data_IF_995291800530
#
_entry.id   IF_995291800530
#
_cell.length_a   1.000
_cell.length_b   1.000
_cell.length_c   1.000
_cell.angle_alpha   90.00
_cell.angle_beta   90.00
_cell.angle_gamma   90.00
#
_symmetry.space_group_name_H-M   'P 1'
#
loop_
_entity.id
_entity.type
_entity.pdbx_description
1 polymer ?
#
# COMPACT_ATOMS: atom_id res chain seq x y z
N UNK A 1 46.93 27.73 -4.68
CA UNK A 1 45.42 27.65 -4.51
C UNK A 1 44.94 26.32 -4.73
N UNK A 2 44.70 25.42 -4.04
CA UNK A 2 44.33 25.10 -2.58
C UNK A 2 42.33 25.88 -3.23
N UNK A 3 41.39 24.95 -2.69
CA UNK A 3 41.80 24.23 -1.84
C UNK A 3 41.11 22.68 -1.90
N UNK A 4 42.28 21.90 -1.42
CA UNK A 4 41.80 20.16 -1.58
C UNK A 4 41.85 19.04 -0.13
N UNK A 5 40.42 19.78 0.13
CA UNK A 5 40.50 19.43 2.04
C UNK A 5 39.33 19.43 2.30
N UNK A 6 38.44 19.17 2.79
CA UNK A 6 38.75 17.46 3.60
C UNK A 6 37.33 16.66 3.76
N UNK A 7 37.18 15.72 3.38
CA UNK A 7 36.74 14.24 3.50
C UNK A 7 37.74 13.34 4.10
N UNK A 8 38.22 13.49 5.25
CA UNK A 8 38.94 12.24 6.45
C UNK A 8 37.96 11.63 6.27
N UNK A 9 38.48 9.85 6.42
CA UNK A 9 38.62 8.96 7.20
C UNK A 9 37.52 8.66 7.91
N UNK A 10 36.14 8.40 7.05
CA UNK A 10 35.23 6.92 7.66
C UNK A 10 36.10 5.80 6.61
N UNK A 11 37.75 5.74 6.47
CA UNK A 11 37.81 4.07 6.50
C UNK A 11 38.05 3.48 7.80
N UNK A 12 37.32 2.55 8.25
CA UNK A 12 36.96 1.39 9.21
C UNK A 12 38.68 0.57 9.01
N UNK A 13 39.38 1.16 9.91
CA UNK A 13 40.78 0.83 10.18
C UNK A 13 40.85 -1.08 10.20
N UNK A 14 39.63 -2.21 9.82
CA UNK A 14 39.63 -3.52 9.85
C UNK A 14 38.79 -4.16 8.47
N UNK A 15 38.94 -3.18 7.60
CA UNK A 15 38.77 -3.87 5.89
C UNK A 15 40.13 -4.36 5.17
N UNK A 16 41.11 -4.99 5.86
CA UNK A 16 42.32 -5.86 5.51
C UNK A 16 41.87 -7.40 4.71
N UNK A 17 41.10 -7.98 5.53
CA UNK A 17 40.36 -9.35 5.09
C UNK A 17 40.19 -9.38 3.13
N UNK A 18 40.39 -9.84 2.90
CA UNK A 18 39.54 -9.95 1.46
C UNK A 18 38.15 -10.12 1.76
N UNK A 19 37.20 -8.99 0.79
CA UNK A 19 35.70 -9.17 1.74
C UNK A 19 35.39 -11.07 1.35
N UNK A 20 34.74 -11.15 2.18
CA UNK A 20 33.89 -12.69 2.09
C UNK A 20 32.85 -12.77 1.12
N UNK A 21 32.96 -13.69 0.30
CA UNK A 21 32.45 -13.87 -0.88
C UNK A 21 30.51 -13.71 -0.37
N UNK A 22 29.93 -12.65 -0.62
CA UNK A 22 28.61 -11.85 0.05
C UNK A 22 27.81 -12.93 -0.28
N UNK A 23 27.09 -13.92 0.73
CA UNK A 23 26.61 -15.00 0.35
C UNK A 23 25.31 -14.53 0.60
N UNK A 24 24.15 -14.85 -0.83
CA UNK A 24 22.99 -14.06 -0.92
C UNK A 24 21.72 -14.17 0.14
N UNK A 25 22.24 -15.12 1.33
CA UNK A 25 21.28 -15.18 2.10
C UNK A 25 21.39 -14.24 3.06
N UNK A 26 22.85 -13.50 3.24
CA UNK A 26 22.89 -11.94 4.12
C UNK A 26 22.25 -10.79 3.34
N UNK A 27 21.96 -10.69 1.84
CA UNK A 27 21.21 -9.56 1.45
C UNK A 27 19.52 -9.73 1.21
N UNK A 28 18.93 -11.12 1.56
CA UNK A 28 17.53 -11.53 1.60
C UNK A 28 17.22 -11.26 2.64
N UNK A 29 15.98 -10.87 3.12
CA UNK A 29 15.14 -10.34 3.94
C UNK A 29 13.80 -11.45 3.50
N UNK A 30 13.54 -12.13 4.89
CA UNK A 30 12.32 -12.89 4.07
C UNK A 30 11.05 -11.75 5.20
N UNK A 31 10.20 -11.19 4.56
CA UNK A 31 9.18 -10.84 5.58
C UNK A 31 8.24 -11.69 5.54
N UNK A 32 7.42 -11.41 6.79
CA UNK A 32 6.30 -12.31 7.66
C UNK A 32 5.17 -11.43 8.73
N UNK A 33 5.78 -10.29 8.65
CA UNK A 33 4.70 -9.41 9.66
C UNK A 33 3.74 -8.74 9.44
N UNK A 34 3.96 -8.44 7.85
CA UNK A 34 2.86 -7.98 7.22
C UNK A 34 2.56 -8.66 5.68
N UNK A 35 0.84 -8.80 5.51
CA UNK A 35 0.98 -9.35 3.64
C UNK A 35 1.90 -8.75 2.48
N UNK A 36 3.05 -8.80 2.86
CA UNK A 36 3.07 -8.27 1.07
C UNK A 36 3.06 -9.03 0.32
N UNK A 37 2.86 -10.63 0.62
CA UNK A 37 1.99 -11.41 -0.35
C UNK A 37 1.36 -12.33 0.54
N UNK A 38 -0.05 -11.76 0.65
CA UNK A 38 -1.10 -12.37 1.27
C UNK A 38 -2.16 -13.38 0.29
N UNK A 39 -2.00 -14.44 0.67
CA UNK A 39 -2.62 -15.90 0.07
C UNK A 39 -4.32 -15.66 0.03
N UNK A 40 -5.01 -14.99 -1.20
CA UNK A 40 -6.37 -14.61 -1.05
C UNK A 40 -7.21 -15.47 -0.29
N UNK A 41 -6.99 -16.74 -0.44
CA UNK A 41 -8.35 -17.73 0.11
C UNK A 41 -8.54 -17.84 1.38
N UNK A 42 -7.56 -16.80 2.62
CA UNK A 42 -7.57 -16.80 3.97
C UNK A 42 -8.03 -15.56 4.19
N UNK A 43 -8.17 -14.97 3.19
CA UNK A 43 -7.89 -13.24 3.41
C UNK A 43 -9.83 -12.69 3.05
N UNK A 44 -10.07 -13.26 1.41
CA UNK A 44 -10.95 -12.51 0.85
C UNK A 44 -12.41 -12.78 1.49
N UNK A 45 -12.32 -13.90 2.54
CA UNK A 45 -13.62 -14.32 2.93
C UNK A 45 -13.87 -13.68 4.67
N UNK A 46 -12.96 -12.36 4.90
CA UNK A 46 -12.86 -11.88 6.42
C UNK A 46 -13.12 -10.40 6.09
N UNK A 47 -13.31 -9.99 4.93
CA UNK A 47 -13.12 -8.85 4.37
C UNK A 47 -14.52 -7.73 5.10
N UNK A 48 -15.35 -8.08 5.26
CA UNK A 48 -16.35 -7.65 6.03
C UNK A 48 -16.22 -7.43 7.85
N UNK A 49 -15.35 -8.43 8.19
CA UNK A 49 -15.13 -8.86 10.10
C UNK A 49 -14.00 -7.56 9.85
N UNK A 50 -13.04 -7.42 8.74
CA UNK A 50 -11.79 -5.92 8.65
C UNK A 50 -12.29 -4.80 9.07
N UNK A 51 -13.54 -4.90 8.18
CA UNK A 51 -14.42 -3.47 8.64
C UNK A 51 -14.96 -3.04 9.16
N UNK A 52 -15.18 -4.15 9.84
CA UNK A 52 -16.34 -3.54 11.46
C UNK A 52 -15.08 -3.03 12.59
N UNK A 53 -14.19 -4.34 12.42
CA UNK A 53 -13.40 -4.08 13.61
C UNK A 53 -11.63 -3.72 13.79
N UNK A 54 -11.53 -3.14 12.35
CA UNK A 54 -10.07 -3.12 12.10
C UNK A 54 -10.17 -1.32 11.30
N UNK A 55 -9.48 -0.83 10.99
CA UNK A 55 -8.98 0.41 9.94
C UNK A 55 -7.32 -0.15 9.14
N UNK A 56 -7.63 0.63 8.02
CA UNK A 56 -6.09 0.75 6.73
C UNK A 56 -5.06 1.44 7.30
N UNK A 57 -4.33 0.54 7.02
CA UNK A 57 -2.44 1.21 7.30
C UNK A 57 -1.83 0.27 8.21
N UNK A 58 -2.50 -1.04 9.14
CA UNK A 58 -1.69 -2.55 9.40
C UNK A 58 -0.83 -3.45 8.59
N UNK A 59 -1.16 -3.38 7.42
CA UNK A 59 -0.76 -4.21 6.64
C UNK A 59 -0.86 -5.71 6.71
N UNK A 60 -1.10 -6.19 7.97
CA UNK A 60 -1.47 -7.62 8.38
C UNK A 60 -2.72 -8.63 8.48
N UNK A 61 -2.72 -9.43 9.36
CA UNK A 61 -4.22 -9.92 9.45
C UNK A 61 -4.99 -9.34 9.39
N UNK A 62 -5.14 -7.99 10.16
CA UNK A 62 -5.98 -7.20 10.60
C UNK A 62 -6.83 -6.20 9.32
N UNK A 63 -5.69 -6.23 8.60
CA UNK A 63 -5.76 -5.43 7.06
C UNK A 63 -4.86 -5.78 6.14
N UNK A 64 -4.87 -6.39 5.13
CA UNK A 64 -4.01 -6.69 4.23
C UNK A 64 -3.49 -6.05 3.35
N UNK A 65 -2.11 -5.71 3.17
CA UNK A 65 -1.62 -5.21 1.90
C UNK A 65 -1.71 -5.45 0.86
N UNK A 66 -1.18 -6.95 0.58
CA UNK A 66 -1.65 -7.92 -0.65
C UNK A 66 -2.30 -8.53 -0.55
N UNK A 67 -3.35 -8.61 -1.26
CA UNK A 67 -4.54 -9.95 -1.78
C UNK A 67 -4.11 -10.53 -2.81
N UNK A 68 -3.16 -11.53 -2.78
CA UNK A 68 -2.25 -12.46 -4.60
C UNK A 68 -3.61 -13.39 -4.57
N UNK A 69 -3.61 -13.06 -5.68
CA UNK A 69 -4.66 -14.49 -5.93
C UNK A 69 -4.19 -15.32 -6.96
N UNK A 70 -3.22 -16.32 -5.89
CA UNK A 70 -2.26 -17.37 -6.51
C UNK A 70 -3.49 -18.72 -6.74
N UNK A 71 -2.96 -19.21 -8.42
CA UNK A 71 -3.96 -19.90 -8.87
C UNK A 71 -5.16 -19.68 -9.75
N UNK A 72 -5.49 -18.52 -8.93
CA UNK A 72 -6.96 -18.29 -10.06
C UNK A 72 -6.00 -17.25 -11.68
N UNK A 73 -6.36 -17.98 -12.46
CA UNK A 73 -6.18 -17.63 -13.90
C UNK A 73 -7.46 -17.06 -15.06
N UNK A 74 -7.63 -16.30 -14.96
CA UNK A 74 -8.93 -15.45 -15.41
C UNK A 74 -8.64 -15.37 -16.90
N UNK A 75 -7.42 -14.56 -16.99
CA UNK A 75 -6.72 -14.76 -18.87
C UNK A 75 -6.67 -15.94 -19.24
N UNK A 76 -6.35 -17.30 -18.48
CA UNK A 76 -6.35 -18.90 -18.86
C UNK A 76 -7.26 -19.94 -18.89
N UNK A 77 -6.48 -20.78 -19.37
CA UNK A 77 -7.97 -21.98 -19.98
C UNK A 77 -7.89 -22.98 -18.71
N UNK A 78 -7.01 -23.14 -17.65
CA UNK A 78 -6.89 -23.96 -16.65
C UNK A 78 -6.02 -23.22 -15.27
N UNK A 79 -6.89 -22.70 -14.27
CA UNK A 79 -7.08 -22.46 -13.18
C UNK A 79 -7.12 -23.19 -12.30
N UNK A 80 -6.90 -23.48 -10.89
CA UNK A 80 -6.12 -24.30 -9.49
C UNK A 80 -7.35 -24.27 -8.87
N UNK A 81 -8.17 -22.91 -9.73
CA UNK A 81 -9.83 -22.76 -8.51
C UNK A 81 -10.85 -22.48 -9.50
N UNK A 82 -12.26 -22.70 -9.26
CA UNK A 82 -13.40 -22.28 -9.85
C UNK A 82 -12.92 -20.85 -10.41
N UNK A 83 -13.51 -20.53 -11.56
CA UNK A 83 -12.39 -19.19 -12.30
C UNK A 83 -14.00 -18.08 -11.88
N UNK A 84 -15.20 -18.93 -11.42
CA UNK A 84 -16.12 -17.71 -10.71
C UNK A 84 -16.23 -17.23 -9.57
N UNK A 85 -15.60 -18.64 -8.73
CA UNK A 85 -15.07 -17.85 -7.46
C UNK A 85 -13.97 -16.83 -7.31
N UNK A 86 -13.10 -16.77 -8.33
CA UNK A 86 -11.72 -16.11 -8.47
C UNK A 86 -12.53 -15.23 -8.53
N UNK A 87 -13.02 -14.96 -9.90
CA UNK A 87 -13.92 -13.33 -10.53
C UNK A 87 -14.41 -12.72 -9.47
N UNK A 88 -14.97 -13.28 -8.80
CA UNK A 88 -16.45 -12.94 -7.65
C UNK A 88 -15.33 -11.94 -6.37
N UNK A 89 -14.45 -12.98 -6.03
CA UNK A 89 -13.33 -12.99 -5.17
C UNK A 89 -12.40 -11.33 -5.21
N UNK A 90 -11.79 -11.36 -6.25
CA UNK A 90 -11.44 -10.20 -7.05
C UNK A 90 -11.92 -8.96 -7.23
N UNK A 91 -13.73 -9.06 -7.10
CA UNK A 91 -14.22 -7.68 -7.58
C UNK A 91 -14.35 -7.42 -5.83
N UNK A 92 -14.33 -8.20 -5.39
CA UNK A 92 -14.91 -7.88 -3.72
C UNK A 92 -13.02 -7.11 -3.23
N UNK A 93 -12.29 -8.36 -3.25
CA UNK A 93 -11.33 -7.24 -3.00
C UNK A 93 -10.59 -6.11 -3.77
N UNK A 94 -10.99 -5.91 -5.02
CA UNK A 94 -11.11 -4.95 -5.70
C UNK A 94 -11.89 -3.84 -5.07
N UNK A 95 -13.23 -3.77 -4.46
CA UNK A 95 -13.70 -2.73 -4.19
C UNK A 95 -13.73 -2.51 -2.12
N UNK A 96 -13.08 -3.68 -1.54
CA UNK A 96 -12.06 -3.17 -0.68
C UNK A 96 -10.65 -2.31 -0.63
N UNK A 97 -10.01 -2.68 -1.28
CA UNK A 97 -9.14 -1.39 -1.66
C UNK A 97 -9.61 -0.16 -2.33
N UNK A 98 -10.76 -0.34 -3.39
CA UNK A 98 -11.35 1.14 -3.85
C UNK A 98 -12.18 2.13 -2.89
N UNK A 99 -12.51 1.24 -1.87
CA UNK A 99 -13.10 1.95 -0.47
C UNK A 99 -12.50 2.77 -0.17
N UNK A 100 -11.20 2.65 0.24
CA UNK A 100 -10.07 3.77 0.76
C UNK A 100 -10.01 4.81 -0.22
N UNK A 101 -10.10 4.70 -1.34
CA UNK A 101 -10.19 6.12 -2.42
C UNK A 101 -11.14 6.54 -2.69
N UNK A 102 -12.64 5.81 -2.74
CA UNK A 102 -13.50 6.53 -2.78
C UNK A 102 -14.29 7.44 -1.39
N UNK A 103 -13.86 7.17 0.06
CA UNK A 103 -13.61 7.38 1.43
C UNK A 103 -13.20 9.11 1.23
N UNK A 104 -12.07 9.39 0.27
CA UNK A 104 -11.48 10.58 0.15
C UNK A 104 -12.18 11.54 -0.29
N UNK A 105 -13.05 10.80 -1.34
CA UNK A 105 -14.29 12.07 -2.38
C UNK A 105 -15.51 11.77 -2.11
N UNK A 106 -15.82 11.17 -0.39
CA UNK A 106 -17.08 11.37 0.11
C UNK A 106 -18.14 9.76 -0.54
N UNK A 107 -17.29 9.30 -1.17
CA UNK A 107 -18.61 7.94 -1.12
C UNK A 107 -18.02 6.83 -0.80
N UNK A 108 -18.66 5.41 -1.10
CA UNK A 108 -18.21 4.41 -0.88
C UNK A 108 -19.27 3.18 -1.63
N UNK A 109 -19.07 1.50 -2.09
CA UNK A 109 -19.48 1.07 -2.78
C UNK A 109 -20.50 0.46 -1.63
N UNK A 110 -21.91 0.01 -2.58
CA UNK A 110 -22.92 -0.37 -1.73
C UNK A 110 -22.90 -1.72 -0.64
N UNK A 111 -22.14 -2.40 -1.21
CA UNK A 111 -21.54 -3.77 -0.44
C UNK A 111 -19.79 -4.20 -1.38
N UNK A 112 -19.03 -4.90 -0.63
CA UNK A 112 -18.00 -5.41 -1.57
C UNK A 112 -18.47 -6.25 -2.62
N UNK A 113 -19.67 -6.69 -2.97
CA UNK A 113 -19.84 -7.30 -3.98
C UNK A 113 -20.88 -6.48 -5.15
N UNK A 114 -20.78 -5.16 -5.20
CA UNK A 114 -21.19 -4.24 -6.19
C UNK A 114 -20.66 -3.39 -6.50
N UNK A 115 -20.76 -3.28 -7.96
CA UNK A 115 -19.70 -1.82 -8.50
C UNK A 115 -20.63 -0.71 -8.15
N UNK A 116 -21.96 -0.96 -7.34
CA UNK A 116 -22.80 0.48 -7.51
C UNK A 116 -21.66 1.00 -6.42
N UNK A 117 -21.76 2.41 -6.15
CA UNK A 117 -21.60 3.26 -5.29
C UNK A 117 -22.53 4.73 -4.53
N UNK A 118 -22.51 4.80 -3.37
CA UNK A 118 -23.23 5.27 -2.48
C UNK A 118 -22.39 6.76 -2.35
N UNK A 119 -22.92 8.20 -2.35
CA UNK A 119 -22.42 8.83 -0.92
C UNK A 119 -22.55 8.64 0.05
N UNK A 120 -21.42 9.47 1.03
CA UNK A 120 -21.22 9.33 2.35
C UNK A 120 -21.38 10.70 3.06
N UNK A 121 -21.21 11.38 2.38
CA UNK A 121 -21.39 12.76 2.89
C UNK A 121 -21.99 13.76 1.73
N UNK A 122 -22.82 15.04 2.36
CA UNK A 122 -23.43 15.85 1.58
C UNK A 122 -22.62 16.54 0.86
N UNK A 123 -22.88 17.30 -0.15
CA UNK A 123 -22.06 17.79 -0.84
C UNK A 123 -21.77 19.62 0.16
N UNK A 124 -20.40 20.06 -0.14
CA UNK A 124 -20.26 21.40 0.84
C UNK A 124 -19.70 22.35 -0.34
N UNK A 125 -19.65 23.81 -0.15
CA UNK A 125 -19.13 24.59 -0.98
C UNK A 125 -17.62 24.58 -0.68
N UNK A 126 -16.98 24.14 0.41
CA UNK A 126 -15.41 24.04 0.80
C UNK A 126 -15.25 23.32 1.03
N UNK A 127 -15.14 22.47 -0.15
CA UNK A 127 -14.46 20.81 -0.16
C UNK A 127 -12.94 20.41 -0.03
N UNK A 128 -11.86 21.95 -0.33
CA UNK A 128 -10.45 22.07 0.57
C UNK A 128 -10.70 22.34 2.37
N UNK A 129 -11.55 22.23 3.19
CA UNK A 129 -11.39 22.67 4.20
C UNK A 129 -11.86 21.38 5.66
N UNK A 130 -12.17 19.94 4.57
CA UNK A 130 -12.74 18.67 4.46
C UNK A 130 -11.23 17.79 5.13
N UNK A 131 -11.35 17.65 6.40
CA UNK A 131 -10.16 16.34 6.90
C UNK A 131 -10.75 14.93 6.16
N UNK A 132 -9.79 14.00 5.98
CA UNK A 132 -10.26 12.86 5.15
C UNK A 132 -9.68 12.28 6.39
N UNK A 133 -10.04 10.78 7.25
CA UNK A 133 -9.97 10.25 8.12
C UNK A 133 -8.91 9.88 8.20
N UNK A 134 -8.69 9.07 6.91
CA UNK A 134 -7.40 8.18 6.21
C UNK A 134 -6.15 9.49 6.42
N UNK A 135 -6.58 10.53 6.14
CA UNK A 135 -4.97 11.35 5.89
C UNK A 135 -4.64 11.35 4.28
N UNK A 136 -5.10 10.47 3.79
CA UNK A 136 -4.66 9.88 2.52
C UNK A 136 -4.88 11.45 1.21
N UNK A 137 -5.77 12.23 1.28
CA UNK A 137 -5.33 13.43 0.55
C UNK A 137 -4.36 14.11 0.77
N UNK A 138 -4.10 14.29 2.33
CA UNK A 138 -2.84 15.41 2.68
C UNK A 138 -1.82 14.84 2.70
N UNK A 139 -1.64 13.47 2.26
CA UNK A 139 -0.05 12.83 1.89
C UNK A 139 0.47 13.61 0.78
N UNK A 140 -0.69 13.69 -0.01
CA UNK A 140 -0.14 14.45 -1.73
C UNK A 140 -0.02 16.01 -1.32
N UNK A 141 -0.62 16.54 -0.73
CA UNK A 141 -1.34 18.08 -0.88
C UNK A 141 0.07 18.84 0.18
N UNK A 142 0.60 17.77 0.76
CA UNK A 142 2.05 19.03 1.71
C UNK A 142 3.50 18.73 0.97
N UNK A 143 2.67 17.99 -0.46
CA UNK A 143 4.16 18.28 -1.89
C UNK A 143 4.15 19.30 -1.92
N UNK A 144 2.84 20.19 -2.32
CA UNK A 144 2.84 21.66 -2.42
C UNK A 144 2.55 22.95 -1.36
N UNK A 145 3.50 22.19 -0.43
CA UNK A 145 4.14 23.12 0.39
C UNK A 145 5.87 23.08 0.07
N UNK A 146 5.56 23.45 -1.58
CA UNK A 146 6.97 24.04 -2.05
C UNK A 146 6.96 25.52 -1.47
N UNK A 147 7.48 25.50 -0.13
CA UNK A 147 7.65 27.07 0.54
C UNK A 147 8.64 27.33 -0.60
N UNK A 148 8.49 28.17 -1.27
CA UNK A 148 9.59 29.15 -2.16
C UNK A 148 10.48 29.86 -1.26
N UNK A 149 11.55 28.61 -0.90
CA UNK A 149 12.73 29.77 -0.36
C UNK A 149 13.57 29.98 -1.71
N UNK A 150 13.41 31.78 -2.13
CA UNK A 150 13.95 32.29 -2.97
C UNK A 150 15.78 32.02 -3.11
N UNK A 151 15.90 31.37 -3.71
CA UNK A 151 17.49 31.15 -4.18
C UNK A 151 17.47 32.80 -4.91
N UNK A 152 18.57 33.72 -4.37
CA UNK A 152 19.45 34.81 -4.56
C UNK A 152 20.39 34.55 -5.61
N UNK A 153 20.51 34.78 -6.65
CA UNK A 153 21.61 35.06 -7.31
C UNK A 153 21.44 36.38 -8.20
#
# INVERSE_FOLDING_TARGET
>A
MMIRTLVMMIRDPAMTTPAPAMTIRALVYLESGYYLHGYWGILVDRYEEMIENYHPGLGDHRWPLVTHFVGCKPCGKFGDYPVERCLKQMDRAFNFGDNQILQIYGFTHKSLASRKVKRVRNETSNPLEMKDESGCFIQRLRLLSCKSTKFET
#
